data_IF_024440071189
#
_entry.id   IF_024440071189
#
_cell.length_a   1.000
_cell.length_b   1.000
_cell.length_c   1.000
_cell.angle_alpha   90.00
_cell.angle_beta   90.00
_cell.angle_gamma   90.00
#
_symmetry.space_group_name_H-M   'P 1'
#
loop_
_entity.id
_entity.type
_entity.pdbx_description
1 polymer ?
#
# COMPACT_ATOMS: atom_id res chain seq x y z
N UNK A 1 44.23 -6.60 -0.77
CA UNK A 1 42.76 -7.14 -0.34
C UNK A 1 43.09 -8.42 -0.12
N UNK A 2 42.82 -9.00 1.05
CA UNK A 2 43.28 -10.59 1.22
C UNK A 2 41.85 -10.95 0.51
N UNK A 3 41.65 -12.44 0.39
CA UNK A 3 40.43 -13.25 -0.34
C UNK A 3 39.27 -13.02 1.00
N UNK A 4 39.91 -13.24 2.23
CA UNK A 4 39.02 -12.72 3.33
C UNK A 4 38.52 -11.50 3.46
N UNK A 5 38.83 -10.51 3.14
CA UNK A 5 38.96 -9.03 2.81
C UNK A 5 37.85 -8.88 1.41
N UNK A 6 37.97 -9.84 0.58
CA UNK A 6 37.24 -9.80 -0.86
C UNK A 6 35.68 -10.62 -0.36
N UNK A 7 35.97 -11.88 0.16
CA UNK A 7 34.52 -12.11 0.52
C UNK A 7 33.98 -11.50 1.63
N UNK A 8 34.56 -10.74 2.81
CA UNK A 8 33.34 -9.78 3.40
C UNK A 8 33.03 -8.76 2.51
N UNK A 9 33.80 -8.18 1.28
CA UNK A 9 33.06 -7.26 0.77
C UNK A 9 31.94 -7.55 0.30
N UNK A 10 31.93 -8.74 -0.47
CA UNK A 10 30.84 -9.19 -1.15
C UNK A 10 29.61 -9.53 -0.50
N UNK A 11 29.90 -10.34 0.70
CA UNK A 11 28.76 -10.78 1.89
C UNK A 11 28.46 -8.79 2.35
N UNK A 12 28.58 -8.15 2.42
CA UNK A 12 28.21 -6.59 2.86
C UNK A 12 27.76 -5.97 1.87
N UNK A 13 28.05 -6.45 0.14
CA UNK A 13 27.49 -5.64 -0.17
C UNK A 13 26.07 -6.36 -1.16
N UNK A 14 25.90 -8.15 -0.77
CA UNK A 14 24.95 -8.48 -0.85
C UNK A 14 23.71 -8.22 0.20
N UNK A 15 24.63 -7.96 1.41
CA UNK A 15 23.70 -7.97 2.78
C UNK A 15 22.50 -6.38 2.44
N UNK A 16 23.55 -5.33 2.22
CA UNK A 16 23.22 -3.86 1.42
C UNK A 16 22.23 -4.02 0.42
N UNK A 17 22.40 -4.64 -0.92
CA UNK A 17 21.59 -4.91 -1.69
C UNK A 17 20.14 -5.64 -1.50
N UNK A 18 20.10 -6.19 -0.27
CA UNK A 18 18.53 -7.23 -0.07
C UNK A 18 18.32 -5.71 0.61
N UNK A 19 18.55 -5.04 1.68
CA UNK A 19 17.85 -4.05 2.45
C UNK A 19 17.55 -3.26 1.87
N UNK A 20 18.07 -2.66 0.87
CA UNK A 20 17.73 -1.36 -0.40
C UNK A 20 16.73 -1.73 -1.43
N UNK A 21 16.47 -3.47 -1.62
CA UNK A 21 15.30 -3.63 -2.10
C UNK A 21 14.30 -3.70 -1.28
N UNK A 22 14.25 -4.25 -0.01
CA UNK A 22 13.19 -4.24 0.80
C UNK A 22 12.88 -2.14 0.96
N UNK A 23 13.57 -1.66 1.38
CA UNK A 23 13.37 -0.50 1.57
C UNK A 23 12.49 0.69 0.46
N UNK A 24 13.22 -0.42 -0.89
CA UNK A 24 12.32 0.35 -2.03
C UNK A 24 11.12 0.10 -2.11
N UNK A 25 10.94 -1.41 -2.08
CA UNK A 25 9.46 -2.22 -1.74
C UNK A 25 8.42 -1.56 -0.98
N UNK A 26 9.42 -1.27 0.20
CA UNK A 26 8.09 -0.23 1.09
C UNK A 26 7.95 0.86 0.85
N UNK A 27 8.71 1.71 -0.08
CA UNK A 27 8.38 2.83 -0.39
C UNK A 27 7.42 2.99 -1.37
N UNK A 28 7.56 1.97 -2.36
CA UNK A 28 6.68 1.91 -3.49
C UNK A 28 5.49 1.56 -3.00
N UNK A 29 4.95 0.22 -2.00
CA UNK A 29 3.76 -0.21 -1.24
C UNK A 29 3.21 1.25 -0.81
N UNK A 30 4.02 2.17 0.17
CA UNK A 30 3.47 3.21 0.70
C UNK A 30 3.09 3.86 -0.28
N UNK A 31 3.66 4.74 -1.51
CA UNK A 31 3.11 5.87 -2.60
C UNK A 31 1.75 5.13 -3.08
N UNK A 32 1.80 3.33 -3.47
CA UNK A 32 0.31 2.84 -3.76
C UNK A 32 -0.83 2.99 -3.40
N UNK A 33 -0.52 2.52 -1.62
CA UNK A 33 -1.09 2.94 -1.21
C UNK A 33 -1.84 4.40 -0.98
N UNK A 34 -0.93 5.22 -0.68
CA UNK A 34 -1.94 6.73 -0.69
C UNK A 34 -2.04 7.21 -2.27
N UNK A 35 -2.33 6.54 -3.12
CA UNK A 35 -2.70 6.99 -4.45
C UNK A 35 -4.07 6.43 -4.39
N UNK A 36 -3.96 4.92 -4.05
CA UNK A 36 -5.62 4.36 -3.83
C UNK A 36 -6.59 5.47 -2.94
N UNK A 37 -5.98 5.58 -1.08
CA UNK A 37 -6.60 6.13 -0.59
C UNK A 37 -7.33 7.58 -1.31
N UNK A 38 -6.05 8.23 -1.90
CA UNK A 38 -6.81 9.47 -2.72
C UNK A 38 -7.78 9.43 -3.59
N UNK A 39 -7.74 8.42 -4.68
CA UNK A 39 -8.38 8.27 -5.38
C UNK A 39 -9.62 7.95 -5.30
N UNK A 40 -9.95 6.54 -4.30
CA UNK A 40 -11.14 6.23 -3.76
C UNK A 40 -11.89 7.52 -3.07
N UNK A 41 -10.95 8.14 -1.54
CA UNK A 41 -11.52 9.70 -1.36
C UNK A 41 -12.25 10.55 -2.91
N UNK A 42 -11.82 10.45 -3.36
CA UNK A 42 -12.71 11.81 -4.31
C UNK A 42 -13.54 10.60 -4.90
N UNK A 43 -13.55 9.99 -5.14
CA UNK A 43 -14.77 8.91 -6.16
C UNK A 43 -15.61 8.52 -5.42
N UNK A 44 -15.73 8.43 -3.79
CA UNK A 44 -17.10 8.45 -2.79
C UNK A 44 -17.37 9.75 -3.30
N UNK A 45 -16.42 10.74 -2.94
CA UNK A 45 -17.42 12.02 -2.97
C UNK A 45 -18.23 12.24 -4.25
N UNK A 46 -17.21 12.23 -5.13
CA UNK A 46 -18.33 12.32 -6.35
C UNK A 46 -19.47 11.05 -6.95
N UNK A 47 -19.43 10.18 -6.37
CA UNK A 47 -19.86 8.74 -6.41
C UNK A 47 -20.53 8.44 -5.25
N UNK A 48 -20.67 8.64 -4.19
CA UNK A 48 -20.75 7.60 -2.88
C UNK A 48 -21.99 7.75 -2.96
N UNK A 49 -23.32 8.36 -3.49
CA UNK A 49 -24.38 8.36 -3.33
C UNK A 49 -25.03 7.24 -4.45
N UNK A 50 -24.13 6.88 -5.15
CA UNK A 50 -25.05 5.55 -6.05
C UNK A 50 -24.58 4.39 -5.88
N UNK A 51 -24.35 4.26 -4.45
CA UNK A 51 -23.57 2.77 -3.62
C UNK A 51 -24.71 2.91 -2.43
N UNK A 52 -24.94 1.70 -1.96
CA UNK A 52 -25.31 1.63 -0.94
C UNK A 52 -24.79 2.07 0.53
N UNK A 53 -25.46 2.72 1.15
CA UNK A 53 -24.96 3.19 2.90
C UNK A 53 -23.82 1.86 3.44
N UNK A 54 -24.45 0.44 3.12
CA UNK A 54 -23.19 -0.54 3.65
C UNK A 54 -22.09 -0.35 2.67
N UNK A 55 -21.93 -0.40 1.28
CA UNK A 55 -20.99 -0.26 0.45
C UNK A 55 -19.74 0.70 1.04
N UNK A 56 -20.69 1.94 0.84
CA UNK A 56 -20.39 2.78 1.12
C UNK A 56 -19.03 3.27 2.67
N UNK A 57 -19.90 2.40 3.93
CA UNK A 57 -19.13 2.70 5.28
C UNK A 57 -18.62 1.40 4.68
N UNK A 58 -18.43 0.47 4.32
CA UNK A 58 -17.19 -0.71 4.22
C UNK A 58 -15.83 -0.01 3.49
N UNK A 59 -16.18 0.99 2.36
CA UNK A 59 -15.30 1.54 1.78
C UNK A 59 -14.41 2.46 2.60
N UNK A 60 -15.38 3.62 3.36
CA UNK A 60 -14.86 3.80 4.50
C UNK A 60 -14.18 3.93 5.37
N UNK A 61 -14.60 2.83 5.95
CA UNK A 61 -13.77 2.06 6.57
C UNK A 61 -12.30 1.39 6.18
N UNK A 62 -12.48 0.89 5.07
CA UNK A 62 -11.29 0.27 4.28
C UNK A 62 -10.11 0.69 4.39
N UNK A 63 -10.72 2.47 3.61
CA UNK A 63 -9.77 4.17 4.14
C UNK A 63 -9.05 3.96 4.73
N UNK A 64 -9.66 4.25 6.21
CA UNK A 64 -9.50 4.59 7.39
C UNK A 64 -8.09 3.71 7.86
N UNK A 65 -8.42 2.86 7.57
CA UNK A 65 -7.48 1.23 8.07
C UNK A 65 -6.65 1.50 6.87
N UNK A 66 -6.77 1.83 5.89
CA UNK A 66 -5.11 1.79 5.08
C UNK A 66 -4.37 3.05 5.86
N UNK A 67 -5.06 4.54 5.77
CA UNK A 67 -4.84 5.37 6.26
C UNK A 67 -4.01 5.08 7.92
N UNK A 68 -4.45 4.58 8.71
CA UNK A 68 -3.74 4.18 9.53
C UNK A 68 -2.62 3.24 9.84
N UNK A 69 -2.51 2.07 9.09
CA UNK A 69 -1.40 1.69 8.54
C UNK A 69 -0.42 1.94 7.84
N UNK A 70 -0.22 2.87 7.10
CA UNK A 70 0.30 4.30 6.38
C UNK A 70 1.14 5.11 7.84
N UNK A 71 0.79 5.65 8.67
CA UNK A 71 1.42 6.13 9.69
C UNK A 71 2.21 4.81 10.21
N UNK A 72 2.46 3.47 9.55
CA UNK A 72 3.29 2.85 10.52
C UNK A 72 4.42 2.54 9.60
N UNK A 73 5.47 1.18 9.85
CA UNK A 73 6.29 0.93 8.67
C UNK A 73 6.15 -0.72 8.90
N UNK A 74 5.16 -1.24 8.33
CA UNK A 74 4.89 -1.98 8.34
C UNK A 74 4.09 -2.55 6.98
N UNK A 75 5.15 -3.24 6.12
CA UNK A 75 5.09 -2.91 4.24
C UNK A 75 4.25 -3.84 3.86
N UNK A 76 3.97 -5.12 5.05
CA UNK A 76 2.51 -6.28 5.09
C UNK A 76 1.89 -5.87 5.55
N UNK A 77 1.13 -5.17 6.49
CA UNK A 77 -0.10 -4.34 6.64
C UNK A 77 -0.33 -3.85 5.98
N UNK A 78 0.57 -2.25 4.86
CA UNK A 78 0.13 -1.70 4.37
C UNK A 78 -0.48 -2.20 3.15
N UNK A 79 0.05 -3.90 2.46
CA UNK A 79 -0.08 -4.78 1.11
C UNK A 79 -1.53 -5.01 1.47
N UNK A 80 -1.61 -5.52 2.46
CA UNK A 80 -3.01 -6.05 3.04
C UNK A 80 -4.02 -5.37 2.66
N UNK A 81 -3.65 -4.13 3.67
CA UNK A 81 -4.93 -3.08 3.78
C UNK A 81 -5.27 -2.18 2.48
N UNK A 82 -4.36 -2.26 1.61
CA UNK A 82 -4.29 -1.55 0.18
C UNK A 82 -5.22 -2.55 -0.76
N UNK A 83 -4.78 -3.96 -0.46
CA UNK A 83 -5.93 -4.78 -1.24
C UNK A 83 -7.06 -4.63 -0.84
N UNK A 84 -7.05 -4.75 0.27
CA UNK A 84 -8.91 -4.81 0.84
C UNK A 84 -9.39 -3.66 0.40
N UNK A 85 -8.84 -2.38 0.27
CA UNK A 85 -9.07 -1.36 -0.15
C UNK A 85 -9.46 -1.49 -1.71
N UNK A 86 -8.75 -1.85 -2.05
CA UNK A 86 -8.97 -2.25 -3.78
C UNK A 86 -9.95 -2.82 -4.40
N UNK A 87 -10.30 -3.66 -3.38
CA UNK A 87 -11.60 -5.06 -3.55
C UNK A 87 -12.99 -3.93 -2.64
N UNK A 88 -12.90 -3.42 -2.24
CA UNK A 88 -14.03 -2.83 -1.78
C UNK A 88 -14.18 -1.44 -2.54
N UNK A 89 -13.40 -0.90 -3.03
CA UNK A 89 -13.52 0.09 -4.33
C UNK A 89 -14.05 -0.16 -5.41
N UNK A 90 -13.82 -1.21 -5.84
CA UNK A 90 -14.48 -2.07 -7.22
C UNK A 90 -15.72 -1.56 -6.97
N UNK A 91 -16.62 -2.24 -6.12
CA UNK A 91 -18.22 -1.40 -6.26
C UNK A 91 -18.13 -0.31 -6.42
N UNK A 92 -17.69 0.74 -6.31
CA UNK A 92 -17.75 1.87 -6.15
C UNK A 92 -17.58 2.20 -7.81
N UNK A 93 -16.32 1.93 -8.69
CA UNK A 93 -15.78 1.75 -9.94
C UNK A 93 -17.34 0.84 -10.83
N UNK A 94 -18.08 0.01 -10.39
CA UNK A 94 -19.27 -1.06 -10.92
C UNK A 94 -20.47 0.50 -11.00
N UNK A 95 -20.33 1.44 -9.72
CA UNK A 95 -21.41 1.82 -9.67
C UNK A 95 -21.80 3.69 -10.45
N UNK A 96 -20.10 3.89 -11.21
CA UNK A 96 -19.70 4.63 -11.93
C UNK A 96 -19.94 4.43 -13.52
N UNK A 97 -20.06 3.37 -13.94
CA UNK A 97 -20.62 3.00 -15.37
C UNK A 97 -22.23 2.90 -15.50
#
# INVERSE_FOLDING_TARGET
>A
LSEADIEKMVKDAEANAAADKQRREAVDAKNHADALVHSTEKALAEHGSKVSETERRAIEDAVSDLKEALKGSDAEAIKAKTNTLAQASMKLGEAMY
#
